data_IF_685845776679
#
_entry.id   IF_685845776679
#
_cell.length_a   1.000
_cell.length_b   1.000
_cell.length_c   1.000
_cell.angle_alpha   90.00
_cell.angle_beta   90.00
_cell.angle_gamma   90.00
#
_symmetry.space_group_name_H-M   'P 1'
#
loop_
_entity.id
_entity.type
_entity.pdbx_description
1 polymer ?
#
# COMPACT_ATOMS: atom_id res chain seq x y z
N UNK A 1 -19.95 6.36 2.41
CA UNK A 1 -18.53 5.05 2.31
C UNK A 1 -17.26 5.43 1.66
N UNK A 2 -17.45 6.59 0.86
CA UNK A 2 -16.27 7.21 0.26
C UNK A 2 -15.46 8.06 1.61
N UNK A 3 -15.88 8.38 2.50
CA UNK A 3 -15.70 9.11 3.68
C UNK A 3 -14.58 8.22 4.74
N UNK A 4 -15.13 6.74 4.67
CA UNK A 4 -14.63 6.09 6.14
C UNK A 4 -13.59 5.25 5.20
N UNK A 5 -13.54 5.15 3.66
CA UNK A 5 -12.48 5.07 2.62
C UNK A 5 -11.06 5.97 3.01
N UNK A 6 -11.45 7.01 2.71
CA UNK A 6 -10.41 8.15 3.37
C UNK A 6 -9.95 8.47 4.47
N UNK A 7 -10.61 8.15 5.31
CA UNK A 7 -10.31 8.38 7.01
C UNK A 7 -9.46 7.06 7.28
N UNK A 8 -9.60 5.74 6.81
CA UNK A 8 -8.65 4.81 6.96
C UNK A 8 -6.84 5.02 6.20
N UNK A 9 -7.12 5.48 5.11
CA UNK A 9 -5.90 6.38 4.39
C UNK A 9 -5.13 7.40 5.12
N UNK A 10 -5.85 8.07 6.02
CA UNK A 10 -5.34 8.80 6.65
C UNK A 10 -4.97 8.68 7.96
N UNK A 11 -5.16 7.86 8.52
CA UNK A 11 -4.98 6.90 9.74
C UNK A 11 -3.39 6.26 9.35
N UNK A 12 -3.65 5.30 8.18
CA UNK A 12 -2.38 4.69 8.18
C UNK A 12 -1.37 5.55 7.73
N UNK A 13 -1.07 6.57 6.92
CA UNK A 13 -0.48 7.56 6.93
C UNK A 13 0.51 8.03 7.87
N UNK A 14 -0.58 8.86 9.01
CA UNK A 14 -0.31 9.12 10.26
C UNK A 14 0.61 8.42 10.92
N UNK A 15 -0.10 7.37 11.17
CA UNK A 15 0.85 5.93 12.24
C UNK A 15 1.89 5.19 11.72
N UNK A 16 1.96 5.04 10.48
CA UNK A 16 2.86 4.26 9.85
C UNK A 16 2.95 2.50 9.69
N UNK A 17 1.50 2.82 10.56
CA UNK A 17 1.08 0.96 10.58
C UNK A 17 -0.23 0.53 9.86
N UNK A 18 -0.34 -0.37 9.27
CA UNK A 18 -2.06 -0.32 8.59
C UNK A 18 -2.31 -1.21 9.89
N UNK A 19 -3.85 -1.75 10.45
CA UNK A 19 -4.61 -1.43 11.34
C UNK A 19 -6.07 -2.38 10.32
N UNK A 20 -6.77 -3.24 11.12
CA UNK A 20 -7.91 -3.68 11.35
C UNK A 20 -8.40 -2.38 11.00
N UNK A 21 -10.46 -2.56 10.93
CA UNK A 21 -11.15 -1.71 10.72
C UNK A 21 -11.07 -1.09 12.44
N UNK A 22 -11.11 -0.10 13.10
CA UNK A 22 -11.70 0.76 14.43
C UNK A 22 -13.31 1.26 14.22
N UNK A 23 -13.80 0.04 15.04
CA UNK A 23 -15.06 0.65 15.60
C UNK A 23 -15.25 2.10 16.37
N UNK A 24 -14.18 2.32 16.64
CA UNK A 24 -14.26 3.41 17.52
C UNK A 24 -14.81 3.78 19.14
N UNK A 25 -15.18 2.15 19.23
CA UNK A 25 -15.65 1.94 20.55
C UNK A 25 -15.01 0.71 20.68
N UNK A 26 -14.62 0.73 22.71
CA UNK A 26 -13.87 -0.15 22.57
C UNK A 26 -14.24 -1.74 22.98
N UNK A 27 -16.14 -1.61 23.67
CA UNK A 27 -16.35 -2.54 23.92
C UNK A 27 -16.94 -3.25 22.51
N UNK A 28 -17.42 -2.51 21.30
CA UNK A 28 -17.35 -3.46 19.63
C UNK A 28 -15.51 -4.03 19.07
N UNK A 29 -14.40 -3.23 19.59
CA UNK A 29 -13.65 -4.03 19.12
C UNK A 29 -12.57 -5.16 20.14
N UNK A 30 -13.22 -4.99 21.32
CA UNK A 30 -13.28 -6.56 21.89
C UNK A 30 -14.40 -7.61 21.79
N UNK A 31 -15.20 -6.97 20.91
CA UNK A 31 -16.59 -7.83 20.52
C UNK A 31 -15.74 -8.60 19.43
N UNK A 32 -15.45 -7.86 18.66
CA UNK A 32 -14.95 -8.66 17.52
C UNK A 32 -13.04 -9.07 17.01
N UNK A 33 -12.16 -8.01 18.26
CA UNK A 33 -10.89 -9.41 17.84
C UNK A 33 -10.32 -9.31 19.48
N UNK A 34 -11.22 -9.44 20.31
CA UNK A 34 -10.89 -9.95 22.01
C UNK A 34 -10.49 -8.74 22.01
N UNK A 35 -9.58 -7.66 21.76
CA UNK A 35 -8.61 -6.33 22.67
C UNK A 35 -9.22 -5.65 22.61
N UNK A 36 -8.90 -4.13 22.98
CA UNK A 36 -9.84 -2.80 23.02
C UNK A 36 -9.43 -2.28 21.47
N UNK A 37 -8.48 -2.55 20.98
CA UNK A 37 -7.56 -1.42 19.81
C UNK A 37 -7.64 -2.69 18.52
N UNK A 38 -7.83 -1.64 17.56
CA UNK A 38 -7.96 -3.06 16.37
C UNK A 38 -6.55 -3.84 15.97
N UNK A 39 -6.43 -4.82 15.89
CA UNK A 39 -5.05 -5.70 15.89
C UNK A 39 -4.48 -4.50 14.51
N UNK A 40 -3.14 -4.91 14.39
CA UNK A 40 -2.33 -4.46 13.37
C UNK A 40 -1.79 -5.52 12.23
N UNK A 41 -2.11 -5.22 10.83
CA UNK A 41 -1.45 -5.70 9.77
C UNK A 41 0.01 -5.26 9.83
N UNK A 42 1.80 -6.95 9.93
CA UNK A 42 2.57 -6.32 9.57
C UNK A 42 3.42 -6.69 8.27
N UNK A 43 3.66 -5.82 7.53
CA UNK A 43 3.72 -6.14 6.28
C UNK A 43 5.40 -6.71 6.11
N UNK A 44 6.02 -7.54 7.48
CA UNK A 44 7.01 -8.38 7.37
C UNK A 44 6.42 -9.26 7.55
N UNK A 45 5.26 -9.88 7.51
CA UNK A 45 4.30 -11.45 7.66
C UNK A 45 4.04 -11.55 5.92
N UNK A 46 4.29 -11.20 4.80
CA UNK A 46 3.88 -10.74 4.05
C UNK A 46 5.09 -11.96 3.77
N UNK A 47 4.44 -13.09 2.91
CA UNK A 47 5.69 -14.23 2.18
C UNK A 47 6.52 -13.63 1.63
N UNK A 48 8.05 -14.03 1.55
CA UNK A 48 9.02 -13.62 1.00
C UNK A 48 9.20 -14.00 -0.32
N UNK A 49 8.93 -15.24 -0.72
CA UNK A 49 8.42 -15.93 -2.27
C UNK A 49 7.31 -15.20 -2.75
N UNK A 50 6.34 -14.74 -2.35
CA UNK A 50 5.10 -14.07 -3.38
C UNK A 50 5.98 -12.63 -4.23
N UNK A 51 5.37 -12.78 -5.09
CA UNK A 51 5.87 -11.87 -6.28
C UNK A 51 4.76 -10.58 -6.44
N UNK A 52 5.52 -9.26 -5.74
CA UNK A 52 5.36 -8.08 -5.16
C UNK A 52 5.15 -7.13 -6.62
N UNK A 53 4.23 -6.63 -6.87
CA UNK A 53 4.88 -4.94 -7.72
C UNK A 53 4.14 -3.80 -7.57
N UNK A 54 4.76 -2.97 -6.43
CA UNK A 54 4.84 -1.82 -6.15
C UNK A 54 4.59 -0.53 -7.20
N UNK A 55 3.74 0.14 -7.53
CA UNK A 55 3.70 1.23 -8.19
C UNK A 55 3.77 2.80 -7.52
N UNK A 56 4.24 4.02 -7.56
CA UNK A 56 4.32 5.14 -6.81
C UNK A 56 4.57 6.41 -7.53
N UNK A 57 3.96 7.44 -6.86
CA UNK A 57 4.04 9.12 -7.52
C UNK A 57 4.97 9.96 -6.99
N UNK A 58 5.93 10.68 -7.73
CA UNK A 58 6.42 11.39 -6.82
C UNK A 58 5.71 12.66 -6.01
N UNK A 59 4.56 12.59 -6.79
CA UNK A 59 3.52 13.69 -6.64
C UNK A 59 2.31 13.49 -6.45
N UNK A 60 2.04 12.25 -5.87
CA UNK A 60 1.50 11.62 -4.58
C UNK A 60 0.86 12.10 -3.67
N UNK A 61 0.11 12.23 -3.33
CA UNK A 61 -0.17 12.98 -1.81
C UNK A 61 -1.38 12.26 -0.78
N UNK A 62 -1.92 11.09 -1.86
CA UNK A 62 -2.73 10.57 -0.69
C UNK A 62 -1.63 9.21 -0.40
N UNK A 63 -0.96 8.49 -1.26
CA UNK A 63 0.02 7.75 -1.09
C UNK A 63 1.67 8.16 -1.04
N UNK A 64 2.11 8.89 -0.33
CA UNK A 64 2.86 9.60 -0.37
C UNK A 64 4.35 8.98 -0.71
N UNK A 65 5.30 9.75 -0.74
CA UNK A 65 6.28 9.01 -1.09
C UNK A 65 6.67 8.25 0.50
N UNK A 66 7.12 9.09 1.22
CA UNK A 66 7.61 8.34 3.03
C UNK A 66 6.60 7.68 3.07
N UNK A 67 5.76 7.43 3.17
CA UNK A 67 4.80 6.16 3.17
C UNK A 67 4.92 4.73 2.29
N UNK A 68 5.60 4.79 1.24
CA UNK A 68 6.06 3.87 0.52
C UNK A 68 7.37 3.61 0.32
N UNK A 69 8.34 4.50 0.88
CA UNK A 69 9.56 4.45 1.81
C UNK A 69 9.22 3.40 3.19
N UNK A 70 8.80 3.65 3.88
CA UNK A 70 8.38 2.79 5.12
C UNK A 70 7.68 1.66 4.76
N UNK A 71 7.07 1.14 3.89
CA UNK A 71 6.29 0.05 3.26
C UNK A 71 7.73 -0.71 2.50
N UNK A 72 8.49 0.21 1.99
CA UNK A 72 9.56 -0.93 1.24
C UNK A 72 10.62 -0.88 2.34
N UNK A 73 10.84 -0.20 3.12
CA UNK A 73 11.66 -0.64 4.27
C UNK A 73 11.47 -1.94 5.06
N UNK A 74 10.13 -1.84 5.17
CA UNK A 74 9.30 -3.25 5.97
C UNK A 74 9.53 -4.12 5.25
N UNK A 75 9.89 -4.15 3.60
CA UNK A 75 9.60 -5.05 2.50
C UNK A 75 11.39 -5.69 2.67
N UNK A 76 12.03 -5.04 2.94
CA UNK A 76 13.58 -5.14 2.70
C UNK A 76 14.03 -6.43 2.40
N UNK A 77 13.67 -7.01 3.39
CA UNK A 77 14.49 -8.91 3.54
C UNK A 77 13.54 -9.88 1.94
N UNK A 78 12.18 -9.22 1.70
CA UNK A 78 12.01 -10.24 0.67
C UNK A 78 12.70 -10.05 -0.22
N UNK A 79 12.67 -11.52 -1.63
CA UNK A 79 13.31 -11.57 -2.56
C UNK A 79 13.53 -10.94 -4.06
N UNK A 80 14.44 -10.66 -3.70
CA UNK A 80 14.52 -9.32 -4.72
C UNK A 80 14.27 -9.26 -5.84
N UNK A 81 14.20 -10.47 -6.55
CA UNK A 81 13.93 -11.25 -7.86
C UNK A 81 11.79 -11.07 -7.42
N UNK A 82 11.39 -10.83 -6.52
CA UNK A 82 10.11 -11.01 -6.45
C UNK A 82 9.33 -9.64 -6.16
N UNK A 83 10.23 -8.74 -5.36
CA UNK A 83 9.76 -7.04 -5.56
C UNK A 83 10.03 -6.56 -6.63
N UNK A 84 9.31 -5.85 -7.18
CA UNK A 84 9.81 -4.83 -8.34
C UNK A 84 8.22 -3.64 -7.81
N UNK A 85 9.48 -2.45 -7.35
CA UNK A 85 9.55 -1.06 -6.80
C UNK A 85 9.44 -0.37 -7.79
N UNK A 86 8.11 0.25 -8.86
CA UNK A 86 8.15 1.28 -9.50
C UNK A 86 8.00 2.54 -9.20
N UNK A 87 9.26 3.91 -9.64
CA UNK A 87 8.78 4.99 -8.92
C UNK A 87 8.82 6.13 -10.30
N UNK A 88 7.69 6.93 -10.50
CA UNK A 88 7.15 7.87 -11.75
C UNK A 88 7.38 9.13 -10.94
N UNK A 89 8.32 9.74 -11.44
CA UNK A 89 8.52 10.89 -10.79
C UNK A 89 7.27 12.48 -10.55
N UNK A 90 7.19 12.19 -11.89
CA UNK A 90 5.87 13.46 -11.97
C UNK A 90 4.29 13.12 -11.28
N UNK A 91 3.96 11.54 -11.42
CA UNK A 91 2.79 11.12 -11.45
C UNK A 91 1.95 11.40 -9.86
N UNK A 92 0.88 11.62 -9.93
CA UNK A 92 0.30 12.20 -8.95
C UNK A 92 -0.54 11.13 -8.73
N UNK A 93 -1.92 11.00 -7.43
CA UNK A 93 -2.13 9.39 -7.72
C UNK A 93 -3.39 9.09 -8.47
N UNK A 94 -4.14 9.90 -9.37
CA UNK A 94 -5.06 9.74 -10.23
C UNK A 94 -4.23 9.30 -11.43
N UNK A 95 -3.00 10.00 -11.51
CA UNK A 95 -2.13 9.41 -13.19
C UNK A 95 -1.99 7.96 -13.37
N UNK A 96 -1.85 7.31 -12.45
CA UNK A 96 -1.84 5.73 -12.84
C UNK A 96 -3.28 5.07 -13.62
N UNK A 97 -4.36 5.66 -13.20
CA UNK A 97 -5.19 5.58 -14.00
C UNK A 97 -5.62 6.31 -15.25
N UNK A 98 -5.54 7.98 -14.92
CA UNK A 98 -6.37 8.77 -16.24
C UNK A 98 -4.96 9.48 -17.07
N UNK A 99 -3.95 9.38 -16.53
CA UNK A 99 -2.67 9.67 -17.72
C UNK A 99 -2.31 9.11 -18.87
N UNK A 100 -2.40 9.73 -20.07
CA UNK A 100 -2.16 9.52 -21.25
C UNK A 100 -1.57 8.23 -21.79
N UNK A 101 -0.51 8.37 -21.05
CA UNK A 101 0.90 7.61 -21.09
C UNK A 101 0.40 5.80 -20.06
N UNK A 102 -0.63 6.08 -19.20
CA UNK A 102 -0.50 5.30 -18.58
C UNK A 102 -0.47 3.60 -18.92
N UNK A 103 -0.77 3.79 -19.61
CA UNK A 103 -0.89 2.31 -20.75
C UNK A 103 0.80 1.92 -20.62
N UNK A 104 1.60 2.65 -21.34
CA UNK A 104 3.05 2.62 -21.39
C UNK A 104 3.51 1.93 -19.99
N UNK A 105 3.36 3.16 -19.33
CA UNK A 105 4.20 3.91 -18.47
C UNK A 105 4.01 2.57 -16.84
N UNK A 106 2.71 2.32 -16.24
CA UNK A 106 2.40 1.54 -15.12
C UNK A 106 1.82 0.28 -16.20
N UNK A 107 1.14 -0.14 -17.03
CA UNK A 107 -0.01 -1.42 -17.08
C UNK A 107 1.01 -2.58 -18.43
N UNK A 108 2.22 -1.75 -19.11
CA UNK A 108 2.67 -2.42 -20.20
C UNK A 108 3.77 -3.25 -18.94
N UNK A 109 4.55 -2.57 -17.98
CA UNK A 109 5.35 -2.91 -17.35
C UNK A 109 5.01 -4.19 -16.36
N UNK A 110 3.41 -4.08 -15.58
CA UNK A 110 2.81 -4.86 -15.06
C UNK A 110 2.20 -6.36 -15.35
N UNK A 111 1.81 -6.14 -16.68
CA UNK A 111 1.52 -7.25 -17.41
C UNK A 111 3.03 -8.14 -17.93
N UNK A 112 3.85 -7.16 -18.44
CA UNK A 112 5.16 -7.44 -18.15
C UNK A 112 5.47 -8.66 -16.85
N UNK A 113 5.41 -8.31 -15.80
CA UNK A 113 5.78 -8.74 -14.48
C UNK A 113 4.57 -9.68 -14.39
N UNK A 114 3.58 -10.36 -14.38
CA UNK A 114 2.63 -11.06 -14.65
C UNK A 114 3.18 -12.20 -15.48
N UNK A 115 3.62 -11.86 -16.26
CA UNK A 115 3.74 -13.07 -17.27
C UNK A 115 4.87 -13.87 -17.18
N UNK A 116 5.81 -13.27 -16.21
CA UNK A 116 7.65 -13.81 -15.95
C UNK A 116 6.93 -15.07 -14.90
N UNK A 117 7.62 -15.93 -15.41
CA UNK A 117 7.54 -17.29 -14.15
C UNK A 117 7.58 -17.39 -13.19
#
# INVERSE_FOLDING_TARGET
MLTLGFLKLWIVSRAGNIAKYDYGDESENKAHYGQPTPPLYYMTRIPKDIPLFLSYGGKDTLSDVNDVQLLLENLKDHEKDKLVAQYIDYYAHFDFIMAENANRVVYDPLLAFFMTP
#
